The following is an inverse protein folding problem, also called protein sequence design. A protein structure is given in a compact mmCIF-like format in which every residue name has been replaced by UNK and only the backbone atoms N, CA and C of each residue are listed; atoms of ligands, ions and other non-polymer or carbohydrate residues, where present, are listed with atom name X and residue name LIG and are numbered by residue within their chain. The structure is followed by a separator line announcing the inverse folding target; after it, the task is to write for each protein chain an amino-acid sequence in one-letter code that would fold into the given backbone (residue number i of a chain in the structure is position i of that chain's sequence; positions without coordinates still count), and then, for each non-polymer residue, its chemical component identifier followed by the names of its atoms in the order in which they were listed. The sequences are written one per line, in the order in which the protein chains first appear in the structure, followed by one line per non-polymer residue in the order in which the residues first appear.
data_IF_729666785956
#
_entry.id   IF_729666785956
#
_cell.length_a   1.000
_cell.length_b   1.000
_cell.length_c   1.000
_cell.angle_alpha   90.00
_cell.angle_beta   90.00
_cell.angle_gamma   90.00
#
_symmetry.space_group_name_H-M   'P 1'
#
loop_
_entity.id
_entity.type
_entity.pdbx_description
1 polymer ?
#
# COMPACT_ATOMS: atom_id res chain seq x y z
N UNK A 1 21.01 -3.20 -31.62
CA UNK A 1 21.59 -2.14 -31.67
C UNK A 1 20.70 -1.04 -30.67
N UNK A 2 22.16 -0.98 -30.21
CA UNK A 2 22.06 0.84 -29.46
C UNK A 2 21.34 2.05 -29.84
N UNK A 3 20.41 3.07 -29.63
CA UNK A 3 20.13 3.87 -30.51
C UNK A 3 21.41 5.02 -30.77
N UNK A 4 21.39 5.02 -32.48
CA UNK A 4 22.07 5.92 -33.08
C UNK A 4 22.00 7.40 -32.49
N UNK A 5 23.14 7.91 -32.70
CA UNK A 5 23.57 8.98 -32.50
C UNK A 5 22.82 9.97 -32.86
N UNK A 6 22.20 11.16 -32.29
CA UNK A 6 20.69 11.96 -32.95
C UNK A 6 19.18 11.41 -33.21
N UNK A 7 19.05 10.09 -32.51
CA UNK A 7 17.38 9.19 -32.77
C UNK A 7 17.33 9.77 -31.46
N UNK A 8 16.18 10.39 -30.69
CA UNK A 8 15.07 10.31 -29.94
C UNK A 8 14.34 9.24 -30.41
N UNK A 9 14.23 8.13 -30.22
CA UNK A 9 12.64 6.98 -30.69
C UNK A 9 11.77 7.68 -29.20
N UNK A 10 12.03 8.05 -28.45
CA UNK A 10 10.64 8.72 -27.50
C UNK A 10 10.18 10.35 -28.23
N UNK A 11 9.08 10.41 -28.03
CA UNK A 11 8.59 11.32 -28.80
C UNK A 11 8.66 12.18 -27.62
N UNK A 12 8.92 13.53 -27.64
CA UNK A 12 8.57 14.35 -25.96
C UNK A 12 7.85 14.23 -25.28
N UNK A 13 7.52 14.09 -24.41
CA UNK A 13 5.96 14.63 -23.47
C UNK A 13 5.89 15.76 -23.25
N UNK A 14 4.69 16.20 -24.41
CA UNK A 14 3.93 17.59 -24.41
C UNK A 14 3.00 17.54 -23.19
N UNK A 15 2.88 18.45 -22.73
CA UNK A 15 1.69 18.94 -22.20
C UNK A 15 0.22 17.88 -22.34
N UNK A 16 0.33 16.70 -22.94
CA UNK A 16 -0.71 15.73 -23.65
C UNK A 16 -1.59 15.27 -22.96
N UNK A 17 -2.44 15.25 -23.24
CA UNK A 17 -3.86 14.38 -22.19
C UNK A 17 -3.41 13.02 -22.62
N UNK A 18 -3.34 12.07 -21.43
CA UNK A 18 -3.26 10.56 -21.33
C UNK A 18 -4.42 9.95 -20.94
N UNK A 19 -4.27 8.72 -20.86
CA UNK A 19 -5.21 7.93 -20.17
C UNK A 19 -4.26 6.97 -18.83
N UNK A 20 -5.22 7.17 -17.43
CA UNK A 20 -4.52 6.29 -16.69
C UNK A 20 -5.66 5.40 -16.57
N UNK A 21 -5.00 4.27 -16.38
CA UNK A 21 -5.94 2.80 -16.07
C UNK A 21 -5.85 2.28 -14.14
N UNK A 22 -6.68 2.39 -13.69
CA UNK A 22 -6.16 1.85 -12.10
C UNK A 22 -6.93 0.13 -12.17
N UNK A 23 -6.71 -0.64 -11.61
CA UNK A 23 -7.29 -2.16 -11.70
C UNK A 23 -7.04 -2.92 -10.67
N UNK A 24 -8.05 -3.73 -10.32
CA UNK A 24 -7.49 -4.97 -9.29
C UNK A 24 -7.46 -6.24 -9.81
N UNK A 25 -6.79 -7.42 -10.05
CA UNK A 25 -6.70 -8.50 -10.75
C UNK A 25 -7.24 -9.55 -9.46
N UNK A 26 -7.55 -10.59 -9.82
CA UNK A 26 -7.29 -11.92 -9.58
C UNK A 26 -6.84 -12.78 -10.34
N UNK A 27 -5.86 -14.36 -9.92
CA UNK A 27 -5.68 -15.39 -10.69
C UNK A 27 -6.31 -15.54 -11.97
N UNK A 28 -7.56 -15.05 -12.05
CA UNK A 28 -8.44 -15.61 -12.88
C UNK A 28 -8.64 -14.57 -14.04
N UNK A 29 -8.96 -13.38 -13.65
CA UNK A 29 -9.08 -12.14 -14.95
C UNK A 29 -9.26 -10.60 -13.79
N UNK A 30 -9.40 -9.44 -14.64
CA UNK A 30 -9.48 -8.20 -13.60
C UNK A 30 -10.88 -8.61 -12.96
N UNK A 31 -11.05 -7.67 -11.55
CA UNK A 31 -12.29 -8.25 -11.16
C UNK A 31 -13.71 -7.51 -11.84
N UNK A 32 -14.50 -8.84 -11.40
CA UNK A 32 -15.72 -8.06 -12.75
C UNK A 32 -16.81 -9.60 -12.29
N UNK A 33 -18.12 -8.41 -12.04
CA UNK A 33 -19.46 -9.59 -11.31
C UNK A 33 -19.91 -10.41 -12.74
N UNK A 34 -19.79 -11.68 -12.40
CA UNK A 34 -20.24 -12.57 -13.08
C UNK A 34 -20.95 -12.34 -13.93
N UNK A 35 -21.37 -12.88 -15.03
CA UNK A 35 -22.12 -12.89 -15.83
C UNK A 35 -23.68 -13.08 -15.63
N UNK A 36 -24.09 -13.69 -14.86
CA UNK A 36 -24.94 -14.45 -14.33
C UNK A 36 -26.03 -13.16 -13.35
N UNK A 37 -25.11 -11.97 -13.14
CA UNK A 37 -25.50 -11.23 -12.56
C UNK A 37 -25.94 -10.00 -13.39
N UNK A 38 -27.29 -9.60 -13.52
CA UNK A 38 -27.86 -8.32 -14.97
C UNK A 38 -27.18 -7.33 -13.85
N UNK A 39 -27.29 -6.24 -15.45
CA UNK A 39 -27.07 -4.81 -15.15
C UNK A 39 -28.18 -4.26 -14.40
N UNK A 40 -29.03 -4.26 -14.49
CA UNK A 40 -29.98 -4.06 -13.54
C UNK A 40 -29.68 -3.94 -12.11
N UNK A 41 -29.35 -5.47 -11.76
CA UNK A 41 -29.18 -5.78 -10.46
C UNK A 41 -28.04 -5.18 -10.04
N UNK A 42 -26.87 -5.06 -10.69
CA UNK A 42 -25.80 -3.92 -10.22
C UNK A 42 -26.13 -2.58 -10.47
N UNK A 43 -26.67 -2.16 -11.13
CA UNK A 43 -27.35 -0.38 -11.05
C UNK A 43 -28.16 -0.36 -9.49
N UNK A 44 -29.18 -1.44 -9.31
CA UNK A 44 -29.47 -0.98 -7.59
C UNK A 44 -28.71 -1.34 -6.73
N UNK A 45 -27.71 -1.98 -6.92
CA UNK A 45 -26.81 -2.06 -5.52
C UNK A 45 -25.72 -0.80 -5.69
N UNK A 46 -26.15 0.30 -6.92
CA UNK A 46 -25.20 1.15 -7.03
C UNK A 46 -23.41 0.76 -7.69
N UNK A 47 -23.65 -0.32 -8.21
CA UNK A 47 -22.48 -1.04 -8.67
C UNK A 47 -22.41 -1.04 -10.21
N UNK A 48 -21.11 -1.13 -10.52
CA UNK A 48 -20.64 -1.50 -12.22
C UNK A 48 -20.17 -2.75 -12.21
N UNK A 49 -20.28 -3.66 -13.62
CA UNK A 49 -19.51 -4.90 -13.41
C UNK A 49 -18.51 -4.89 -13.45
N UNK A 50 -17.29 -3.82 -13.62
CA UNK A 50 -15.88 -4.08 -13.30
C UNK A 50 -15.19 -3.52 -11.85
N UNK A 51 -14.06 -3.65 -11.46
CA UNK A 51 -14.08 -2.46 -10.51
C UNK A 51 -12.60 -1.61 -11.64
N UNK A 52 -12.38 -1.31 -12.61
CA UNK A 52 -11.48 -0.81 -12.92
C UNK A 52 -12.01 0.57 -13.21
N UNK A 53 -10.96 1.43 -12.95
CA UNK A 53 -10.84 3.00 -13.37
C UNK A 53 -9.69 3.67 -14.19
N UNK A 54 -10.69 4.15 -15.16
CA UNK A 54 -10.03 4.52 -16.08
C UNK A 54 -10.23 6.50 -16.43
N UNK A 55 -9.54 6.84 -16.33
CA UNK A 55 -9.27 8.27 -16.77
C UNK A 55 -8.33 8.90 -17.54
N UNK A 56 -9.02 10.13 -18.04
CA UNK A 56 -8.61 10.99 -19.07
C UNK A 56 -7.52 11.83 -18.30
N UNK A 57 -6.12 11.70 -17.88
CA UNK A 57 -4.93 12.79 -17.09
C UNK A 57 -4.85 13.91 -17.99
N UNK A 58 -4.26 14.66 -17.85
CA UNK A 58 -4.13 15.93 -18.03
C UNK A 58 -4.46 17.48 -17.29
N UNK A 59 -3.79 18.56 -17.20
CA UNK A 59 -3.64 19.31 -16.37
C UNK A 59 -4.13 19.34 -14.92
N UNK A 60 -4.83 19.41 -14.19
CA UNK A 60 -4.91 19.45 -13.27
C UNK A 60 -5.56 17.95 -12.58
N UNK A 61 -5.57 16.96 -13.81
CA UNK A 61 -6.58 15.70 -13.59
C UNK A 61 -5.17 14.44 -13.87
N UNK A 62 -5.18 13.98 -12.40
CA UNK A 62 -4.34 12.83 -12.33
C UNK A 62 -4.87 11.36 -11.41
N UNK A 63 -4.31 10.29 -11.34
CA UNK A 63 -4.58 9.34 -10.26
C UNK A 63 -3.88 9.32 -9.61
N UNK A 64 -4.81 9.99 -7.61
CA UNK A 64 -4.21 10.51 -6.84
C UNK A 64 -4.90 9.24 -5.64
N UNK A 65 -4.18 9.35 -4.01
CA UNK A 65 -4.87 8.65 -3.27
C UNK A 65 -6.05 8.47 -2.97
N UNK A 66 -7.01 9.78 -3.25
CA UNK A 66 -8.58 10.08 -3.42
C UNK A 66 -9.14 8.87 -4.15
N UNK A 67 -8.83 8.76 -5.33
CA UNK A 67 -9.19 8.09 -6.50
C UNK A 67 -8.86 6.41 -6.06
N UNK A 68 -8.12 6.20 -5.69
CA UNK A 68 -7.60 4.77 -5.21
C UNK A 68 -8.58 4.63 -3.83
N UNK A 69 -8.87 5.20 -2.64
CA UNK A 69 -9.69 5.16 -2.02
C UNK A 69 -11.09 4.81 -1.98
N UNK A 70 -11.88 5.61 -3.29
CA UNK A 70 -12.76 5.82 -3.81
C UNK A 70 -13.17 4.54 -4.40
N UNK A 71 -12.11 4.05 -5.81
CA UNK A 71 -12.20 2.56 -5.78
C UNK A 71 -12.46 1.87 -4.75
N UNK A 72 -11.57 1.46 -4.08
CA UNK A 72 -12.08 0.66 -2.53
C UNK A 72 -13.12 0.54 -1.70
N UNK A 73 -13.43 1.76 -1.74
CA UNK A 73 -14.74 1.76 -1.11
C UNK A 73 -15.76 1.18 -1.69
N UNK A 74 -15.81 1.86 -2.98
CA UNK A 74 -17.53 1.41 -3.72
C UNK A 74 -16.93 0.25 -4.09
N UNK A 75 -16.01 0.03 -5.03
CA UNK A 75 -16.64 -0.94 -5.94
C UNK A 75 -15.78 -2.29 -5.88
N UNK A 76 -14.30 -2.06 -5.80
CA UNK A 76 -13.32 -3.50 -5.80
C UNK A 76 -13.82 -4.63 -4.81
N UNK A 77 -14.04 -4.77 -3.08
CA UNK A 77 -14.30 -4.93 -2.52
C UNK A 77 -15.86 -5.98 -2.77
N UNK A 78 -16.72 -4.67 -3.02
CA UNK A 78 -17.68 -4.90 -3.30
C UNK A 78 -18.20 -6.06 -4.19
N UNK A 79 -17.48 -5.96 -5.51
CA UNK A 79 -17.64 -6.61 -6.52
C UNK A 79 -16.98 -8.05 -6.88
N UNK A 80 -16.07 -8.15 -5.79
CA UNK A 80 -15.23 -8.92 -4.99
C UNK A 80 -16.36 -10.02 -4.54
N UNK A 81 -17.01 -9.40 -3.27
CA UNK A 81 -17.85 -10.33 -2.84
C UNK A 81 -19.22 -10.72 -3.81
N UNK A 82 -19.38 -9.99 -4.67
CA UNK A 82 -20.80 -10.46 -5.86
C UNK A 82 -20.15 -11.89 -6.69
N UNK A 83 -18.94 -11.83 -6.92
CA UNK A 83 -18.04 -12.95 -7.59
C UNK A 83 -17.56 -14.13 -6.65
N UNK A 84 -17.43 -13.60 -5.73
CA UNK A 84 -16.73 -14.87 -4.70
C UNK A 84 -17.27 -14.46 -3.42
N UNK A 85 -19.02 -15.04 -3.58
CA UNK A 85 -19.78 -15.34 -2.20
C UNK A 85 -19.03 -16.07 -0.95
N UNK A 86 -18.50 -15.57 0.20
CA UNK A 86 -18.61 -16.12 1.25
C UNK A 86 -16.77 -16.15 1.70
N UNK A 87 -16.12 -15.18 0.72
CA UNK A 87 -14.25 -15.70 0.26
C UNK A 87 -13.99 -14.24 0.87
N UNK A 88 -12.74 -14.43 1.39
CA UNK A 88 -12.36 -13.24 2.15
C UNK A 88 -11.03 -12.97 1.34
N UNK A 89 -11.13 -11.66 0.68
CA UNK A 89 -9.38 -11.10 0.12
C UNK A 89 -8.91 -10.86 0.10
N UNK A 90 -7.56 -11.25 -0.06
CA UNK A 90 -6.00 -10.73 0.22
C UNK A 90 -5.85 -9.61 -0.74
N UNK A 91 -5.90 -8.70 -0.57
CA UNK A 91 -5.34 -7.25 -1.72
C UNK A 91 -4.20 -6.72 -1.20
N UNK A 92 -3.19 -6.91 -2.28
CA UNK A 92 -1.66 -7.05 -2.39
C UNK A 92 -1.31 -5.49 -3.27
N UNK A 93 -0.92 -4.77 -2.55
CA UNK A 93 -0.51 -2.95 -2.98
C UNK A 93 0.99 -3.12 -3.18
N UNK A 94 1.41 -2.76 -3.93
CA UNK A 94 3.03 -2.27 -4.24
C UNK A 94 3.36 -1.69 -3.11
N UNK A 95 4.65 -1.31 -2.88
CA UNK A 95 5.49 -0.26 -2.00
C UNK A 95 5.36 1.26 -2.56
N UNK A 96 4.55 1.55 -3.14
CA UNK A 96 4.20 3.12 -3.08
C UNK A 96 4.34 4.13 -2.08
N UNK A 97 4.04 5.19 -2.52
CA UNK A 97 4.17 6.47 -1.15
C UNK A 97 2.45 6.45 -1.14
N UNK A 98 1.51 6.24 -2.38
CA UNK A 98 0.29 6.58 -2.00
C UNK A 98 -0.77 5.29 -1.60
N UNK A 99 0.02 4.34 -1.22
CA UNK A 99 -0.18 3.08 -0.39
C UNK A 99 -0.13 2.91 0.87
N UNK A 100 0.83 3.39 1.10
CA UNK A 100 1.38 3.54 2.42
C UNK A 100 1.19 5.13 3.28
N UNK A 101 0.19 5.48 2.57
CA UNK A 101 -0.17 6.75 3.43
C UNK A 101 -0.94 6.74 4.45
N UNK A 102 -0.91 7.71 5.72
CA UNK A 102 -0.92 7.32 6.59
C UNK A 102 -2.85 8.02 6.65
N UNK A 103 -3.49 7.39 7.65
CA UNK A 103 -4.98 8.33 7.96
C UNK A 103 -4.35 9.28 8.63
N UNK A 104 -5.44 10.44 8.86
CA UNK A 104 -5.08 11.79 9.23
C UNK A 104 -4.79 12.08 10.91
N UNK A 105 -5.87 11.22 11.67
CA UNK A 105 -5.67 10.66 12.55
C UNK A 105 -4.47 9.79 12.80
N UNK A 106 -4.20 9.07 12.04
CA UNK A 106 -3.13 8.15 12.76
C UNK A 106 -2.23 8.10 13.83
N UNK A 107 -1.88 7.16 15.06
CA UNK A 107 -0.41 7.22 15.57
C UNK A 107 0.91 7.58 14.83
N UNK A 108 1.72 8.75 15.05
CA UNK A 108 2.76 8.65 14.14
C UNK A 108 3.49 9.95 15.34
N UNK A 109 4.79 9.14 16.04
CA UNK A 109 5.27 9.29 16.76
C UNK A 109 6.16 10.83 16.20
N UNK A 110 6.67 10.75 14.87
CA UNK A 110 7.23 11.72 14.39
C UNK A 110 6.70 13.24 14.04
N UNK A 111 4.95 12.91 14.35
CA UNK A 111 4.32 14.30 13.96
C UNK A 111 4.50 14.78 15.27
N UNK A 112 4.31 14.45 16.24
CA UNK A 112 4.33 14.89 17.87
C UNK A 112 4.85 16.02 18.19
N UNK A 113 4.53 16.80 18.91
CA UNK A 113 5.50 17.53 19.80
C UNK A 113 6.02 17.07 21.29
N UNK A 114 7.34 17.55 21.67
CA UNK A 114 7.92 17.19 22.87
C UNK A 114 6.64 17.82 23.91
N UNK A 115 6.73 18.69 23.81
CA UNK A 115 5.48 19.52 24.79
C UNK A 115 4.00 19.83 23.97
N UNK A 116 3.04 19.93 24.93
CA UNK A 116 1.60 20.04 24.72
C UNK A 116 1.23 21.13 23.56
N UNK A 117 0.04 21.37 22.90
CA UNK A 117 -0.01 21.92 21.94
C UNK A 117 1.05 22.43 20.69
N UNK A 118 0.56 23.33 20.06
CA UNK A 118 1.33 23.47 18.59
C UNK A 118 0.99 23.40 17.81
N UNK A 119 1.47 22.83 16.56
CA UNK A 119 1.06 22.47 15.15
C UNK A 119 1.46 20.66 15.30
N UNK A 120 0.33 20.24 15.79
CA UNK A 120 0.34 18.81 15.89
C UNK A 120 -0.72 18.18 15.14
N UNK A 121 -1.09 17.29 14.57
CA UNK A 121 -2.28 16.52 14.44
C UNK A 121 -3.05 16.27 15.77
N UNK A 122 -4.41 15.71 15.61
CA UNK A 122 -5.05 15.41 16.22
C UNK A 122 -5.23 14.15 16.06
N UNK A 123 -4.57 13.28 16.83
CA UNK A 123 -3.87 11.55 16.25
C UNK A 123 -5.81 10.90 17.77
N UNK A 124 -5.71 10.00 16.87
CA UNK A 124 -6.86 8.79 17.39
C UNK A 124 -6.23 8.71 19.03
N UNK A 125 -7.56 7.90 19.75
CA UNK A 125 -6.65 7.79 20.38
C UNK A 125 -5.91 6.08 20.22
N UNK A 126 -4.92 5.92 21.64
CA UNK A 126 -4.02 5.05 21.52
C UNK A 126 -4.40 4.25 22.55
N UNK A 127 -3.28 3.06 22.59
CA UNK A 127 -3.35 2.08 23.93
C UNK A 127 -1.72 1.57 24.63
N UNK A 128 -1.65 1.38 25.51
CA UNK A 128 -0.47 0.73 26.39
C UNK A 128 -0.61 -0.07 27.07
N UNK A 129 0.38 -1.11 26.99
CA UNK A 129 0.75 -2.43 28.26
C UNK A 129 1.10 -1.67 29.22
N UNK A 130 0.44 -1.58 30.34
CA UNK A 130 1.34 -1.39 31.81
C UNK A 130 2.22 -1.97 31.99
N UNK A 131 3.04 -1.83 32.50
CA UNK A 131 4.47 -2.63 32.98
C UNK A 131 4.07 -3.48 34.20
N UNK A 132 3.29 -2.73 35.09
CA UNK A 132 3.55 -3.16 36.32
C UNK A 132 2.01 -4.64 36.37
N UNK A 133 0.48 -3.96 36.01
CA UNK A 133 -0.71 -5.06 36.12
C UNK A 133 -0.53 -6.22 34.77
N UNK A 134 -0.24 -5.55 33.73
CA UNK A 134 -0.02 -6.38 32.36
C UNK A 134 -1.24 -6.07 31.52
N UNK A 135 -1.99 -4.94 31.98
CA UNK A 135 -3.53 -4.66 31.39
C UNK A 135 -3.01 -3.75 30.36
N UNK A 136 -3.98 -4.02 29.12
CA UNK A 136 -3.77 -3.04 28.16
C UNK A 136 -4.65 -1.66 28.73
N UNK A 137 -4.28 -0.76 28.45
CA UNK A 137 -4.69 0.80 29.31
C UNK A 137 -4.73 1.64 28.17
N UNK A 138 -6.59 2.13 27.80
CA UNK A 138 -6.64 3.27 27.33
C UNK A 138 -6.12 4.34 27.01
N UNK A 139 -5.59 5.29 26.07
CA UNK A 139 -4.94 6.64 26.00
C UNK A 139 -5.22 7.20 25.06
N UNK A 140 -5.66 8.87 25.53
CA UNK A 140 -5.96 9.91 24.80
C UNK A 140 -5.17 10.28 24.25
N UNK A 141 -4.88 11.26 23.39
CA UNK A 141 -3.76 12.20 23.00
C UNK A 141 -4.17 13.11 22.82
N UNK A 142 -5.34 13.62 23.39
CA UNK A 142 -5.90 14.91 24.03
C UNK A 142 -5.98 15.04 25.03
N UNK A 143 -5.65 16.75 25.75
CA UNK A 143 -6.99 16.53 26.83
C UNK A 143 -8.55 16.65 26.50
N UNK A 144 -9.01 16.06 27.82
CA UNK A 144 -10.09 16.38 27.28
C UNK A 144 -10.63 17.64 27.29
N UNK A 145 -12.17 18.05 27.04
CA UNK A 145 -12.84 19.15 27.20
C UNK A 145 -13.68 19.89 28.62
N UNK A 146 -13.51 18.23 29.18
CA UNK A 146 -14.18 18.02 30.48
C UNK A 146 -13.31 17.99 31.54
N UNK A 147 -12.24 17.72 31.27
CA UNK A 147 -10.74 17.65 32.50
C UNK A 147 -10.18 18.67 33.14
N UNK A 148 -11.29 18.96 34.26
CA UNK A 148 -11.13 20.27 35.06
C UNK A 148 -10.02 19.92 35.64
N UNK A 149 -9.45 19.63 35.87
CA UNK A 149 -7.71 19.72 36.73
C UNK A 149 -6.71 20.09 35.47
N UNK A 150 -6.93 20.44 34.40
CA UNK A 150 -5.63 21.43 33.35
C UNK A 150 -6.90 22.81 33.05
N UNK A 151 -5.91 23.52 32.55
CA UNK A 151 -6.24 25.00 32.39
C UNK A 151 -7.42 24.99 31.16
N UNK A 152 -8.00 25.40 30.91
CA UNK A 152 -9.05 25.85 29.98
C UNK A 152 -8.60 26.01 28.71
N UNK A 153 -7.27 26.36 28.64
CA UNK A 153 -6.39 27.09 27.64
C UNK A 153 -5.95 25.34 26.92
N UNK A 154 -6.03 24.48 27.29
CA UNK A 154 -5.18 22.94 27.17
C UNK A 154 -6.11 22.23 26.52
N UNK A 155 -7.62 21.98 27.19
CA UNK A 155 -8.94 21.16 27.04
C UNK A 155 -8.91 21.10 25.34
N UNK A 156 -9.35 19.63 24.81
CA UNK A 156 -9.05 19.67 23.54
C UNK A 156 -7.86 19.72 22.61
N UNK A 157 -6.54 20.28 23.25
CA UNK A 157 -4.84 19.91 22.69
C UNK A 157 -4.39 19.37 22.73
N UNK A 158 -3.65 18.82 21.55
CA UNK A 158 -2.98 17.53 22.08
C UNK A 158 -1.65 17.47 23.30
N UNK A 159 -1.60 16.38 23.66
CA UNK A 159 -0.72 15.87 24.93
C UNK A 159 1.04 16.31 24.93
N UNK A 160 1.47 15.62 23.62
CA UNK A 160 2.71 15.91 22.94
C UNK A 160 3.44 14.61 24.15
N UNK A 161 4.41 14.70 23.46
CA UNK A 161 5.72 13.00 23.48
C UNK A 161 5.54 12.93 25.05
N UNK A 162 5.97 14.19 25.95
CA UNK A 162 6.37 14.26 27.61
C UNK A 162 5.26 13.84 28.33
N UNK A 163 4.20 14.20 27.97
CA UNK A 163 2.93 13.73 29.02
C UNK A 163 2.21 12.59 28.22
N UNK A 164 2.26 12.28 27.41
CA UNK A 164 1.63 10.58 26.53
C UNK A 164 3.20 9.92 26.92
N UNK A 165 4.46 10.17 27.47
CA UNK A 165 5.40 8.85 28.02
C UNK A 165 5.39 8.93 29.34
N UNK A 166 4.82 10.10 30.28
CA UNK A 166 4.71 10.12 31.59
C UNK A 166 3.46 9.38 32.18
N UNK A 167 2.64 9.60 31.27
CA UNK A 167 1.15 8.40 31.26
C UNK A 167 1.36 6.98 31.30
N UNK A 168 2.63 6.66 30.11
CA UNK A 168 3.06 5.17 30.01
C UNK A 168 4.30 5.18 31.28
N UNK A 169 4.46 5.64 32.29
CA UNK A 169 5.68 5.50 33.21
C UNK A 169 6.98 5.33 31.93
N UNK A 170 7.04 5.69 31.47
CA UNK A 170 8.25 5.35 30.21
C UNK A 170 9.13 7.15 29.94
N UNK A 171 8.65 7.89 30.95
CA UNK A 171 9.16 9.47 30.74
C UNK A 171 10.52 9.34 31.29
N UNK A 172 11.94 10.09 30.81
CA UNK A 172 12.99 10.02 31.74
C UNK A 172 13.54 11.64 31.28
N UNK A 173 13.44 12.64 32.55
CA UNK A 173 13.81 13.66 32.06
C UNK A 173 15.17 13.98 31.22
N UNK A 174 16.20 12.86 31.34
CA UNK A 174 17.13 13.19 30.56
C UNK A 174 16.83 13.05 28.46
N UNK A 175 15.28 12.28 28.39
CA UNK A 175 15.14 12.14 27.22
C UNK A 175 14.72 13.37 26.16
N UNK A 176 15.77 13.68 24.91
CA UNK A 176 15.27 14.53 24.49
C UNK A 176 14.43 14.57 23.44
N UNK A 177 13.73 15.07 22.55
CA UNK A 177 12.71 14.86 21.42
C UNK A 177 12.86 14.02 20.83
N UNK A 178 14.18 14.75 19.39
CA UNK A 178 14.88 13.66 18.70
C UNK A 178 16.12 13.88 18.74
N UNK A 179 16.85 12.48 18.13
CA UNK A 179 17.99 12.52 18.21
C UNK A 179 18.66 13.34 16.76
N UNK A 180 19.98 13.96 17.39
CA UNK A 180 20.88 14.47 16.17
C UNK A 180 21.06 13.48 14.54
N UNK A 181 21.34 12.71 15.28
CA UNK A 181 21.90 11.55 13.95
C UNK A 181 20.80 11.20 13.52
N UNK A 182 20.80 9.76 12.65
CA UNK A 182 20.19 8.64 12.59
C UNK A 182 20.51 7.86 13.59
N UNK A 183 19.59 7.34 13.95
CA UNK A 183 19.30 6.68 15.27
C UNK A 183 19.78 5.19 15.07
N UNK A 184 21.23 5.19 15.25
CA UNK A 184 21.72 3.90 14.77
C UNK A 184 21.53 2.81 15.81
N UNK A 185 20.66 1.49 15.19
CA UNK A 185 19.93 0.87 16.67
C UNK A 185 21.27 -0.55 16.44
N UNK A 186 21.21 -0.36 17.69
CA UNK A 186 21.59 -2.12 18.38
C UNK A 186 21.78 -2.25 19.64
N UNK A 187 21.68 -1.66 20.71
CA UNK A 187 22.37 -1.91 21.83
C UNK A 187 21.04 -1.35 23.09
N UNK A 188 20.65 -0.23 22.74
CA UNK A 188 19.34 -0.20 24.53
C UNK A 188 18.16 0.23 23.35
N UNK A 189 16.92 0.18 23.60
CA UNK A 189 15.61 0.67 23.68
C UNK A 189 15.68 2.03 23.85
N UNK A 190 15.04 3.06 22.62
CA UNK A 190 14.96 3.84 22.38
C UNK A 190 16.01 5.19 23.20
N UNK A 191 16.68 6.13 21.64
CA UNK A 191 17.54 6.79 22.10
C UNK A 191 16.60 8.29 22.25
N UNK A 192 15.70 8.64 22.12
CA UNK A 192 15.23 9.89 22.20
C UNK A 192 13.42 9.44 22.65
N UNK A 193 11.99 10.40 22.91
CA UNK A 193 11.04 10.18 23.25
C UNK A 193 10.24 9.84 21.54
N UNK A 194 10.42 10.67 20.48
CA UNK A 194 10.07 10.07 19.23
C UNK A 194 10.13 8.63 19.31
N UNK A 195 11.21 7.77 19.16
CA UNK A 195 12.05 6.76 18.86
C UNK A 195 11.44 5.39 19.85
N UNK A 196 11.22 5.85 20.98
CA UNK A 196 10.96 5.33 22.36
C UNK A 196 9.10 5.14 22.05
N UNK A 197 8.28 6.10 21.90
CA UNK A 197 7.09 6.33 20.96
C UNK A 197 6.63 5.36 19.81
N UNK A 198 7.68 5.69 19.01
CA UNK A 198 7.27 5.31 17.54
C UNK A 198 7.32 3.07 18.06
N UNK A 199 8.28 2.83 18.35
CA UNK A 199 8.38 1.04 19.11
C UNK A 199 7.42 1.19 20.19
N UNK A 200 6.08 1.83 20.48
CA UNK A 200 5.57 1.20 21.40
C UNK A 200 4.71 0.65 20.61
N UNK A 201 3.65 -0.84 21.25
CA UNK A 201 2.82 -1.33 20.63
C UNK A 201 1.92 -0.88 19.89
N UNK A 202 1.23 -0.01 19.75
CA UNK A 202 0.10 0.67 19.25
C UNK A 202 0.31 1.70 18.16
N UNK A 203 1.62 2.22 18.26
CA UNK A 203 2.37 3.09 16.72
C UNK A 203 2.89 1.79 16.32
N UNK A 204 3.44 0.20 16.49
CA UNK A 204 3.84 -0.40 15.20
C UNK A 204 2.68 -0.85 14.95
N UNK A 205 1.37 -1.10 15.20
CA UNK A 205 0.30 -1.83 14.94
C UNK A 205 -0.70 -1.02 14.36
N UNK A 206 -0.19 0.26 13.81
CA UNK A 206 -0.62 1.19 12.68
C UNK A 206 -0.39 0.85 11.60
N UNK A 207 -1.69 0.55 10.96
CA UNK A 207 -1.72 0.16 9.27
C UNK A 207 -1.93 1.53 8.22
N UNK A 208 -1.66 1.41 7.20
CA UNK A 208 -2.03 2.71 5.91
C UNK A 208 -3.25 2.74 5.84
N UNK A 209 -3.26 3.55 5.39
CA UNK A 209 -5.36 3.88 5.06
C UNK A 209 -5.72 3.21 4.22
N UNK A 210 -5.24 2.52 3.09
CA UNK A 210 -5.83 1.63 2.52
C UNK A 210 -5.97 0.57 2.99
N UNK A 211 -4.60 -0.19 4.02
CA UNK A 211 -5.08 -1.50 4.46
C UNK A 211 -6.47 -1.21 5.74
N UNK A 212 -6.60 -0.43 6.08
CA UNK A 212 -7.35 0.16 7.26
C UNK A 212 -8.96 -0.06 6.35
N UNK A 213 -8.89 0.68 5.51
CA UNK A 213 -10.42 0.56 4.81
C UNK A 213 -11.10 -0.53 3.75
N UNK A 214 -9.87 -1.75 3.53
CA UNK A 214 -9.89 -2.85 3.22
C UNK A 214 -9.77 -4.03 4.03
N UNK A 215 -9.41 -3.03 5.46
CA UNK A 215 -10.33 -4.11 6.53
C UNK A 215 -11.21 -4.01 7.12
N UNK A 216 -11.93 -2.79 7.12
CA UNK A 216 -13.18 -2.32 7.71
C UNK A 216 -13.95 -3.14 6.59
N UNK A 217 -13.81 -3.19 5.33
CA UNK A 217 -14.70 -3.59 4.14
C UNK A 217 -14.60 -5.46 4.45
N UNK A 218 -14.08 -6.22 5.27
CA UNK A 218 -13.84 -7.19 5.63
C UNK A 218 -13.11 -8.17 5.15
N UNK A 219 -11.92 -7.74 4.22
CA UNK A 219 -10.91 -8.22 3.55
C UNK A 219 -9.32 -7.93 4.24
N UNK A 220 -8.48 -8.58 3.64
CA UNK A 220 -7.06 -8.29 3.94
C UNK A 220 -6.27 -7.73 3.14
N UNK A 221 -5.33 -6.96 3.73
CA UNK A 221 -4.71 -5.91 3.13
C UNK A 221 -3.24 -6.77 3.25
N UNK A 222 -2.02 -6.35 2.16
CA UNK A 222 -0.63 -6.41 2.55
C UNK A 222 -0.43 -5.98 1.27
N UNK A 223 0.91 -4.99 1.64
CA UNK A 223 1.95 -4.47 1.26
C UNK A 223 3.41 -4.99 0.70
N UNK A 224 3.50 -4.93 -0.53
CA UNK A 224 4.65 -5.44 -1.27
C UNK A 224 5.97 -4.78 -0.49
N UNK A 225 7.41 -5.41 -0.48
CA UNK A 225 8.46 -5.36 0.32
C UNK A 225 8.74 -4.17 -1.00
N UNK A 226 9.69 -3.07 -0.19
CA UNK A 226 10.83 -2.18 -1.37
C UNK A 226 11.57 -2.76 -2.18
N UNK A 227 11.47 -2.45 -3.77
CA UNK A 227 12.41 -2.95 -4.61
C UNK A 227 12.27 -4.34 -5.29
N UNK A 228 10.57 -4.87 -4.97
CA UNK A 228 10.78 -6.52 -5.62
C UNK A 228 9.42 -6.31 -6.36
N UNK A 229 10.05 -5.68 -7.62
CA UNK A 229 8.35 -5.08 -8.43
C UNK A 229 8.15 -6.99 -9.24
N UNK A 230 9.04 -7.17 -9.33
CA UNK A 230 9.05 -9.24 -9.86
C UNK A 230 7.55 -9.87 -8.86
N UNK A 231 7.68 -9.56 -7.73
CA UNK A 231 6.33 -10.17 -6.56
C UNK A 231 5.50 -9.25 -6.93
N UNK A 232 5.20 -8.76 -7.85
CA UNK A 232 3.64 -8.05 -7.86
C UNK A 232 3.55 -8.13 -9.17
N UNK A 233 2.85 -9.51 -9.52
CA UNK A 233 2.14 -10.03 -10.74
C UNK A 233 1.65 -9.12 -11.64
N UNK A 234 0.86 -8.24 -11.08
CA UNK A 234 -0.10 -6.56 -11.62
C UNK A 234 0.92 -6.22 -12.80
N UNK A 235 2.28 -5.95 -12.61
CA UNK A 235 3.45 -5.50 -13.25
C UNK A 235 3.16 -5.85 -14.60
N UNK A 236 3.38 -7.24 -14.52
CA UNK A 236 3.39 -8.52 -15.84
C UNK A 236 1.98 -8.12 -16.26
N UNK A 237 1.12 -7.87 -15.94
CA UNK A 237 -0.33 -7.34 -16.73
C UNK A 237 -0.05 -6.56 -17.79
N UNK A 238 0.23 -5.42 -16.97
CA UNK A 238 0.12 -4.23 -17.24
C UNK A 238 1.43 -3.54 -18.57
N UNK A 239 2.50 -4.71 -18.71
CA UNK A 239 3.34 -3.65 -19.43
C UNK A 239 2.68 -5.35 -20.87
N UNK A 240 2.07 -6.07 -20.25
CA UNK A 240 1.62 -6.71 -21.32
C UNK A 240 0.71 -5.59 -22.21
N UNK A 241 -0.50 -5.57 -21.49
CA UNK A 241 -1.95 -4.55 -21.54
C UNK A 241 -0.58 -3.39 -22.37
N UNK A 242 0.25 -2.69 -21.97
CA UNK A 242 1.10 -1.64 -22.39
C UNK A 242 1.60 -1.59 -23.83
N UNK A 243 2.07 -3.24 -23.97
CA UNK A 243 3.08 -3.68 -25.12
C UNK A 243 1.90 -3.67 -25.83
N UNK A 244 0.93 -4.67 -26.25
CA UNK A 244 -0.69 -4.55 -27.01
C UNK A 244 -0.75 -3.29 -27.34
N UNK A 245 -1.46 -2.03 -26.30
CA UNK A 245 -1.82 -1.01 -27.47
C UNK A 245 -0.64 -0.10 -27.87
N UNK A 246 0.86 -0.11 -27.16
CA UNK A 246 1.66 0.21 -27.62
C UNK A 246 2.19 0.46 -29.67
N UNK A 247 1.87 -1.49 -29.52
CA UNK A 247 1.93 -1.93 -31.30
C UNK A 247 1.08 -1.73 -31.83
N UNK A 248 0.01 -1.21 -31.49
CA UNK A 248 -2.00 -0.67 -32.36
C UNK A 248 -2.29 -0.03 -31.88
N UNK A 249 -2.07 1.11 -31.29
CA UNK A 249 -2.58 2.52 -31.28
C UNK A 249 -1.73 3.69 -32.02
N UNK A 250 -2.34 4.09 -32.75
CA UNK A 250 -1.95 5.34 -33.77
C UNK A 250 -1.22 6.52 -32.43
N UNK A 251 -1.36 6.53 -31.14
CA UNK A 251 -0.89 7.34 -30.38
C UNK A 251 -1.76 8.84 -30.58
N UNK A 252 -2.85 8.38 -30.63
CA UNK A 252 -4.02 9.52 -30.27
C UNK A 252 -5.06 9.10 -29.60
N UNK A 253 -5.75 10.11 -29.01
CA UNK A 253 -6.48 10.15 -27.58
C UNK A 253 -7.53 8.73 -28.03
N UNK A 254 -8.12 9.32 -29.23
CA UNK A 254 -9.31 8.59 -29.65
C UNK A 254 -8.97 7.07 -29.97
N UNK A 255 -7.35 6.84 -30.53
CA UNK A 255 -7.15 5.42 -30.64
C UNK A 255 -6.78 4.86 -29.22
N UNK A 256 -6.59 5.69 -28.21
CA UNK A 256 -6.14 5.10 -27.21
C UNK A 256 -7.64 4.65 -26.43
N UNK A 257 -8.50 5.41 -26.38
CA UNK A 257 -9.38 4.89 -25.90
C UNK A 257 -10.42 3.68 -26.32
N UNK A 258 -9.95 3.33 -27.83
CA UNK A 258 -10.43 1.96 -28.50
C UNK A 258 -9.42 0.71 -28.05
N UNK A 259 -7.96 1.34 -27.87
CA UNK A 259 -7.08 0.12 -28.29
C UNK A 259 -6.96 -0.30 -26.71
N UNK A 260 -7.12 0.74 -25.51
CA UNK A 260 -6.94 0.59 -24.40
C UNK A 260 -7.66 -1.11 -23.71
N UNK A 261 -8.83 -1.41 -23.64
CA UNK A 261 -9.68 -2.17 -23.58
C UNK A 261 -8.84 -3.55 -24.38
N UNK A 262 -8.74 -3.45 -25.46
CA UNK A 262 -8.00 -4.87 -26.30
C UNK A 262 -7.00 -5.37 -25.64
N UNK A 263 -6.01 -3.90 -25.20
CA UNK A 263 -5.06 -4.78 -24.65
C UNK A 263 -4.67 -5.34 -23.01
N UNK A 264 -6.00 -4.91 -22.47
CA UNK A 264 -6.06 -5.24 -21.46
C UNK A 264 -6.95 -6.53 -21.33
N UNK A 265 -7.35 -7.14 -22.56
CA UNK A 265 -8.14 -8.18 -22.88
C UNK A 265 -7.06 -9.07 -23.40
N UNK A 266 -6.21 -9.01 -23.73
CA UNK A 266 -4.67 -9.87 -24.54
C UNK A 266 -4.41 -9.87 -23.37
N UNK A 267 -4.25 -8.83 -22.29
CA UNK A 267 -3.20 -9.27 -21.38
C UNK A 267 -3.76 -10.23 -20.29
N UNK A 268 -5.25 -10.29 -20.13
CA UNK A 268 -5.88 -11.11 -19.43
C UNK A 268 -5.67 -12.37 -19.23
N UNK A 269 -6.00 -13.06 -21.04
CA UNK A 269 -5.84 -14.37 -21.88
C UNK A 269 -4.65 -14.85 -20.84
N UNK A 270 -3.40 -14.10 -20.28
CA UNK A 270 -2.34 -14.95 -19.41
C UNK A 270 -1.96 -14.27 -17.74
N UNK A 271 -2.98 -13.74 -17.32
CA UNK A 271 -3.15 -13.33 -16.12
C UNK A 271 -2.30 -14.22 -14.97
N UNK A 272 -3.03 -15.32 -15.10
CA UNK A 272 -3.03 -16.91 -14.24
C UNK A 272 -1.14 -16.95 -14.40
N UNK A 273 -0.75 -16.96 -15.96
CA UNK A 273 0.70 -17.39 -15.79
C UNK A 273 1.52 -16.44 -15.00
N UNK A 274 1.01 -14.59 -15.05
CA UNK A 274 1.90 -14.02 -14.45
C UNK A 274 1.71 -14.14 -12.81
N UNK A 275 0.53 -14.72 -12.16
CA UNK A 275 0.32 -14.84 -11.18
C UNK A 275 1.43 -16.02 -10.65
N UNK A 276 1.43 -17.33 -11.39
CA UNK A 276 2.30 -18.15 -11.00
C UNK A 276 3.58 -17.73 -10.99
N UNK A 277 4.14 -16.97 -12.32
CA UNK A 277 5.77 -16.84 -12.02
C UNK A 277 5.90 -15.50 -11.44
N UNK A 278 5.22 -14.65 -10.52
CA UNK A 278 5.66 -14.15 -9.21
C UNK A 278 5.67 -14.76 -7.72
N UNK A 279 4.44 -16.23 -7.62
CA UNK A 279 4.78 -17.13 -6.80
C UNK A 279 5.66 -18.01 -7.06
N UNK A 280 6.50 -18.65 -7.95
CA UNK A 280 7.63 -19.10 -8.00
C UNK A 280 8.51 -18.05 -7.38
N UNK A 281 8.71 -17.21 -7.97
CA UNK A 281 10.09 -16.42 -8.06
C UNK A 281 9.81 -16.05 -5.93
N UNK A 282 9.00 -15.67 -5.26
CA UNK A 282 8.80 -16.14 -3.49
C UNK A 282 9.27 -16.86 -3.24
N UNK A 283 8.69 -18.09 -3.86
CA UNK A 283 9.33 -19.29 -3.53
C UNK A 283 11.05 -19.80 -3.86
N UNK A 284 11.24 -19.28 -4.90
CA UNK A 284 12.98 -18.65 -4.70
C UNK A 284 13.54 -17.98 -3.77
N UNK A 285 12.91 -16.73 -3.19
CA UNK A 285 13.65 -16.12 -2.47
C UNK A 285 13.30 -16.63 -0.91
N UNK A 286 12.02 -17.43 -0.68
CA UNK A 286 12.26 -18.22 0.75
C UNK A 286 13.16 -19.62 0.59
N UNK A 287 13.67 -20.02 -0.13
CA UNK A 287 14.83 -20.62 -0.73
C UNK A 287 15.87 -20.31 -0.33
N UNK A 288 16.55 -18.81 -0.35
CA UNK A 288 17.85 -18.08 -0.43
C UNK A 288 18.34 -17.74 -1.51
N UNK A 289 17.58 -18.10 -2.91
CA UNK A 289 17.94 -18.00 -3.98
C UNK A 289 17.56 -16.44 -4.35
N UNK A 290 18.44 -15.68 -5.22
CA UNK A 290 18.16 -14.53 -5.07
C UNK A 290 17.86 -14.44 -6.66
N UNK A 291 16.79 -13.61 -7.12
CA UNK A 291 16.16 -13.73 -8.64
C UNK A 291 17.05 -12.64 -9.43
N UNK A 292 17.46 -13.12 -10.62
CA UNK A 292 18.58 -13.20 -11.43
C UNK A 292 20.07 -13.71 -11.01
N UNK A 293 20.07 -14.16 -10.05
CA UNK A 293 21.16 -15.21 -10.01
C UNK A 293 21.30 -16.28 -10.98
N UNK A 294 22.71 -16.87 -11.44
CA UNK A 294 22.66 -17.85 -12.62
C UNK A 294 21.67 -19.46 -12.29
N UNK A 295 21.46 -19.42 -11.02
CA UNK A 295 20.21 -20.37 -10.52
C UNK A 295 18.76 -20.09 -10.70
N UNK A 296 18.27 -18.31 -10.86
CA UNK A 296 17.17 -17.80 -11.63
C UNK A 296 16.89 -18.83 -12.83
N UNK A 297 18.12 -18.49 -13.62
CA UNK A 297 17.98 -19.68 -15.01
C UNK A 297 17.79 -20.58 -14.89
N UNK A 298 17.88 -21.36 -14.25
CA UNK A 298 17.46 -22.96 -13.98
C UNK A 298 15.87 -23.21 -14.10
N UNK A 299 15.33 -21.70 -13.84
CA UNK A 299 13.70 -22.87 -14.16
C UNK A 299 13.28 -22.49 -15.62
N UNK A 300 13.55 -23.34 -16.22
CA UNK A 300 13.43 -23.38 -17.51
C UNK A 300 12.84 -24.66 -18.11
N UNK A 301 12.08 -25.84 -17.24
CA UNK A 301 11.21 -26.56 -16.75
C UNK A 301 10.29 -26.34 -16.10
N UNK A 302 8.33 -27.56 -16.64
CA UNK A 302 7.57 -27.24 -15.48
C UNK A 302 7.48 -28.20 -14.35
N UNK A 303 8.14 -28.80 -14.17
CA UNK A 303 8.40 -29.69 -12.66
C UNK A 303 9.55 -30.28 -11.89
N UNK A 304 9.86 -29.12 -11.00
CA UNK A 304 10.43 -29.61 -10.04
C UNK A 304 11.98 -28.64 -9.20
N UNK A 305 11.97 -28.36 -8.30
CA UNK A 305 12.61 -27.33 -7.39
C UNK A 305 13.62 -28.65 -7.37
N UNK A 306 15.46 -28.11 -8.39
CA UNK A 306 16.46 -28.82 -7.75
C UNK A 306 17.06 -27.82 -6.48
N UNK A 307 16.94 -28.03 -5.42
CA UNK A 307 17.68 -28.02 -4.66
C UNK A 307 19.33 -27.51 -4.59
N UNK A 308 19.96 -26.63 -4.89
CA UNK A 308 20.94 -25.97 -5.09
C UNK A 308 21.58 -26.39 -3.47
N UNK A 309 22.83 -27.74 -3.63
CA UNK A 309 23.53 -27.64 -2.83
C UNK A 309 24.69 -26.40 -2.60
N UNK A 310 24.00 -26.12 -1.45
CA UNK A 310 25.10 -24.95 -0.31
C UNK A 310 26.32 -25.20 -0.66
N UNK A 311 27.69 -24.63 -0.85
CA UNK A 311 28.88 -24.97 -0.78
C UNK A 311 28.93 -24.53 1.14
N UNK A 312 29.75 -25.41 1.75
CA UNK A 312 30.08 -25.58 2.77
C UNK A 312 30.41 -23.99 3.49
N UNK A 313 30.29 -23.14 4.14
CA UNK A 313 31.18 -22.04 4.61
C UNK A 313 32.28 -22.58 5.05
N UNK A 314 33.33 -21.65 4.88
CA UNK A 314 34.90 -21.54 5.41
C UNK A 314 34.78 -20.17 6.14
#
# INVERSE_FOLDING_TARGET
QWVKDDSQPLRKKELGKGIMVSGFLTPLSTIQATKNISNLNLQELGLRRDAMEIIECGGNVWWDNQRLMHQIANYAPSIFVLSFPGCKAVFFFDNAPSHNAWAKDALKASSMNLRPGGKAPDMRDGWYIDSISGIRVPQSFNFAFDDFTVSEYWRGKPKGLKVILQERGLWQDSLKHKCKAICDTLASGACCAERLMSIQPDFKDQTSKVQQLVTERGHLAIVYPKFHCELNWIEYFWDAAKWYTRKNCTYTLSALRSCIPEGINHAQKSVWKYWRKSRNIMEAYRAGTGWGSHTSKQYKSYRRVQMASLPNPV
#
